data_IF_798879434392
#
_entry.id   IF_798879434392
#
_cell.length_a   1.000
_cell.length_b   1.000
_cell.length_c   1.000
_cell.angle_alpha   90.00
_cell.angle_beta   90.00
_cell.angle_gamma   90.00
#
_symmetry.space_group_name_H-M   'P 1'
#
loop_
_entity.id
_entity.type
_entity.pdbx_description
1 polymer ?
#
# COMPACT_ATOMS: atom_id res chain seq x y z
N UNK A 1 9.62 -28.49 -15.47
CA UNK A 1 8.22 -28.16 -15.33
C UNK A 1 7.71 -26.84 -14.65
N UNK A 2 7.78 -25.93 -14.98
CA UNK A 2 6.53 -24.73 -14.79
C UNK A 2 7.73 -23.78 -13.82
N UNK A 3 8.52 -23.20 -14.33
CA UNK A 3 8.99 -21.36 -14.35
C UNK A 3 7.95 -20.61 -13.44
N UNK A 4 8.73 -21.07 -11.84
CA UNK A 4 7.96 -19.91 -11.20
C UNK A 4 8.87 -17.98 -11.27
N UNK A 5 9.04 -17.48 -12.80
CA UNK A 5 8.99 -16.49 -12.51
C UNK A 5 8.39 -15.50 -11.47
N UNK A 6 8.80 -15.36 -10.74
CA UNK A 6 9.19 -14.17 -9.30
C UNK A 6 8.54 -13.17 -9.74
N UNK A 7 7.18 -12.94 -10.01
CA UNK A 7 6.28 -11.35 -10.55
C UNK A 7 6.89 -10.52 -9.67
N UNK A 8 8.54 -9.89 -9.65
CA UNK A 8 8.72 -8.47 -8.99
C UNK A 8 7.71 -7.77 -9.39
N UNK A 9 7.21 -7.25 -8.69
CA UNK A 9 6.32 -6.00 -8.81
C UNK A 9 7.51 -4.74 -9.78
N UNK A 10 6.90 -4.07 -10.88
CA UNK A 10 7.86 -3.39 -11.40
C UNK A 10 8.60 -2.38 -10.71
N UNK A 11 9.91 -2.08 -11.21
CA UNK A 11 10.63 -1.25 -10.20
C UNK A 11 9.84 0.11 -10.11
N UNK A 12 9.40 0.54 -9.08
CA UNK A 12 8.62 1.58 -8.33
C UNK A 12 9.99 2.85 -8.47
N UNK A 13 9.38 3.90 -9.47
CA UNK A 13 10.23 5.01 -9.63
C UNK A 13 9.84 5.92 -8.23
N UNK A 14 11.17 6.18 -7.64
CA UNK A 14 10.90 7.48 -6.58
C UNK A 14 9.82 8.59 -6.60
N UNK A 15 9.97 9.09 -8.18
CA UNK A 15 9.14 10.05 -8.30
C UNK A 15 7.66 9.95 -8.28
N UNK A 16 6.77 8.46 -8.81
CA UNK A 16 5.87 8.03 -8.86
C UNK A 16 5.38 7.72 -7.41
N UNK A 17 6.10 7.03 -6.54
CA UNK A 17 6.24 7.01 -5.30
C UNK A 17 5.72 8.31 -4.51
N UNK A 18 6.80 9.69 -4.57
CA UNK A 18 6.61 10.49 -4.05
C UNK A 18 5.08 11.37 -4.17
N UNK A 19 4.90 11.04 -5.89
CA UNK A 19 3.77 11.95 -5.97
C UNK A 19 2.30 11.19 -5.79
N UNK A 20 2.70 9.83 -5.25
CA UNK A 20 1.51 9.19 -4.91
C UNK A 20 1.12 9.37 -3.40
N UNK A 21 2.29 9.30 -2.39
CA UNK A 21 2.33 9.92 -1.26
C UNK A 21 1.97 11.28 -0.87
N UNK A 22 2.51 12.00 -1.65
CA UNK A 22 1.94 13.74 -1.72
C UNK A 22 0.31 13.50 -1.95
N UNK A 23 -0.98 13.10 -3.08
CA UNK A 23 -1.81 12.59 -3.44
C UNK A 23 -2.39 11.97 -2.08
N UNK A 24 -2.22 10.98 -1.17
CA UNK A 24 -2.84 10.29 -0.06
C UNK A 24 -2.82 11.40 0.69
N UNK A 25 -1.66 12.06 1.18
CA UNK A 25 -1.65 13.15 1.88
C UNK A 25 -2.57 14.51 2.07
N UNK A 26 -2.80 14.34 0.50
CA UNK A 26 -3.58 15.40 0.52
C UNK A 26 -5.50 14.80 0.28
N UNK A 27 -5.41 13.80 0.32
CA UNK A 27 -6.83 13.20 -0.09
C UNK A 27 -7.49 12.84 1.86
N UNK A 28 -7.57 13.59 2.22
CA UNK A 28 -8.63 13.32 3.65
C UNK A 28 -9.84 12.74 3.63
N UNK A 29 -10.43 11.76 2.35
CA UNK A 29 -11.95 11.93 2.23
C UNK A 29 -12.26 10.55 2.70
N UNK A 30 -13.23 10.13 3.38
CA UNK A 30 -13.75 8.96 3.81
C UNK A 30 -12.93 8.44 5.05
N UNK A 31 -12.26 9.53 5.73
CA UNK A 31 -11.80 8.89 7.03
C UNK A 31 -10.54 8.01 6.73
N UNK A 32 -10.28 6.83 8.30
CA UNK A 32 -9.06 6.08 8.24
C UNK A 32 -9.08 4.96 6.87
N UNK A 33 -10.48 4.57 6.69
CA UNK A 33 -10.89 3.34 6.41
C UNK A 33 -11.36 3.66 4.53
N UNK A 34 -11.19 4.55 4.21
CA UNK A 34 -10.72 5.74 2.95
C UNK A 34 -10.07 5.48 2.66
N UNK A 35 -8.97 5.75 3.36
CA UNK A 35 -7.42 5.69 3.04
C UNK A 35 -7.06 4.33 2.45
N UNK A 36 -7.22 3.48 3.66
CA UNK A 36 -6.78 1.99 3.39
C UNK A 36 -7.15 1.28 1.87
N UNK A 37 -9.07 1.64 1.95
CA UNK A 37 -8.95 1.88 0.59
C UNK A 37 -8.66 1.95 -1.13
N UNK A 38 -8.14 3.59 -0.63
CA UNK A 38 -7.45 3.90 -1.74
C UNK A 38 -5.89 3.22 -1.87
N UNK A 39 -5.15 2.73 -0.85
CA UNK A 39 -4.62 2.18 -0.86
C UNK A 39 -4.52 0.84 -1.43
N UNK A 40 -5.33 0.29 -1.38
CA UNK A 40 -5.24 -1.07 -1.64
C UNK A 40 -5.71 -1.05 -3.59
N UNK A 41 -6.62 -0.04 -3.77
CA UNK A 41 -6.92 0.25 -5.49
C UNK A 41 -5.67 0.59 -6.13
N UNK A 42 -5.14 1.38 -5.84
CA UNK A 42 -4.00 2.12 -6.12
C UNK A 42 -2.80 0.95 -6.37
N UNK A 43 -2.03 0.56 -4.99
CA UNK A 43 -1.17 0.18 -4.89
C UNK A 43 -1.16 -1.49 -5.43
N UNK A 44 -2.19 -2.39 -5.24
CA UNK A 44 -2.77 -4.06 -5.12
C UNK A 44 -3.32 -3.47 -6.80
N UNK A 45 -4.37 -3.33 -6.87
CA UNK A 45 -4.75 -3.56 -8.02
C UNK A 45 -4.42 -2.40 -9.29
N UNK A 46 -3.86 -1.32 -9.12
CA UNK A 46 -3.91 -0.62 -10.61
C UNK A 46 -2.45 -0.59 -10.91
N UNK A 47 -1.62 -0.29 -9.96
CA UNK A 47 0.01 -0.31 -9.94
C UNK A 47 0.77 -1.50 -10.07
N UNK A 48 -0.04 -2.37 -8.81
CA UNK A 48 0.87 -3.52 -8.06
C UNK A 48 2.01 -3.74 -8.37
N UNK A 49 2.57 -2.62 -7.39
CA UNK A 49 3.44 -2.03 -6.33
C UNK A 49 3.54 -3.04 -5.50
N UNK A 50 2.29 -3.69 -4.53
CA UNK A 50 2.39 -4.34 -3.97
C UNK A 50 1.64 -6.08 -3.90
N UNK A 51 1.73 -6.80 -3.29
CA UNK A 51 0.70 -8.05 -3.68
C UNK A 51 -0.19 -7.81 -3.16
N UNK A 52 -1.71 -8.52 -2.83
CA UNK A 52 -2.59 -8.59 -2.06
C UNK A 52 -2.55 -9.45 -0.85
N UNK A 53 -1.71 -10.42 -0.62
CA UNK A 53 -1.03 -10.94 0.21
C UNK A 53 -0.32 -9.79 1.42
N UNK A 54 0.40 -9.20 1.05
CA UNK A 54 1.71 -8.36 0.87
C UNK A 54 0.76 -7.30 2.07
N UNK A 55 0.01 -6.79 1.45
CA UNK A 55 -0.97 -5.61 1.72
C UNK A 55 -2.05 -6.39 2.93
N UNK A 56 -2.67 -7.46 2.91
CA UNK A 56 -3.67 -8.13 3.62
C UNK A 56 -2.53 -8.31 4.96
N UNK A 57 -1.58 -8.57 5.13
CA UNK A 57 -0.56 -9.15 5.79
C UNK A 57 0.09 -7.67 6.74
N UNK A 58 -0.12 -6.68 6.33
CA UNK A 58 0.05 -5.38 6.79
C UNK A 58 -1.00 -4.49 6.81
N UNK A 59 -2.12 -5.04 6.44
CA UNK A 59 -3.37 -4.60 7.54
C UNK A 59 -3.82 -4.86 8.86
N UNK A 60 -3.83 -6.56 8.90
CA UNK A 60 -3.86 -7.43 10.07
C UNK A 60 -3.03 -6.63 10.82
N UNK A 61 -1.88 -6.35 10.63
CA UNK A 61 -0.42 -5.95 11.49
C UNK A 61 -1.27 -4.83 12.35
N UNK A 62 -1.48 -3.43 11.62
CA UNK A 62 -1.92 -2.03 11.76
C UNK A 62 -3.21 -2.40 12.74
N UNK A 63 -4.33 -3.50 12.64
CA UNK A 63 -5.52 -3.52 13.34
C UNK A 63 -4.84 -4.18 14.69
N UNK A 64 -3.68 -4.36 14.99
CA UNK A 64 -3.25 -5.56 16.59
C UNK A 64 -2.51 -4.12 16.86
N UNK A 65 -2.04 -3.12 16.18
CA UNK A 65 -1.38 -2.02 16.83
C UNK A 65 -2.05 -0.98 17.46
N UNK A 66 -2.20 -0.54 18.35
CA UNK A 66 -2.93 0.70 19.35
C UNK A 66 -2.50 1.97 18.51
N UNK A 67 -3.35 2.87 17.50
CA UNK A 67 -2.70 3.67 16.77
C UNK A 67 -3.51 4.14 15.64
N UNK A 68 -3.16 5.06 15.10
CA UNK A 68 -3.43 5.29 13.55
C UNK A 68 -3.15 4.37 12.65
N UNK A 69 -4.33 3.39 12.34
CA UNK A 69 -4.56 2.15 11.38
C UNK A 69 -3.52 2.92 9.74
N UNK A 70 -4.34 3.76 9.22
CA UNK A 70 -3.70 4.07 7.83
C UNK A 70 -2.50 4.57 7.72
N UNK A 71 -2.15 5.38 8.74
CA UNK A 71 -0.63 5.81 9.15
C UNK A 71 0.65 4.86 9.37
N UNK A 72 0.48 4.24 10.07
CA UNK A 72 0.53 2.41 10.00
C UNK A 72 0.82 2.03 9.07
N UNK A 73 0.26 1.51 8.14
CA UNK A 73 -0.15 0.71 6.97
C UNK A 73 0.47 1.87 6.15
N UNK A 74 0.56 2.98 5.78
CA UNK A 74 1.19 4.07 5.11
C UNK A 74 2.34 3.51 5.07
N UNK A 75 3.07 4.19 6.28
CA UNK A 75 4.81 3.52 6.73
C UNK A 75 5.10 2.30 6.42
N UNK A 76 4.64 1.26 6.56
CA UNK A 76 4.88 -0.39 6.53
C UNK A 76 5.13 -0.52 4.85
N UNK A 77 4.17 -0.40 3.87
CA UNK A 77 4.04 -0.08 2.75
C UNK A 77 5.24 0.74 2.21
N UNK A 78 5.47 2.23 2.68
CA UNK A 78 6.93 2.78 1.98
C UNK A 78 8.12 2.09 2.56
N UNK A 79 8.08 1.14 3.06
CA UNK A 79 9.07 0.44 3.63
C UNK A 79 9.71 -0.59 2.79
N UNK A 80 8.47 -1.45 2.09
CA UNK A 80 8.55 -2.67 2.01
C UNK A 80 8.45 -2.80 -0.20
#
# INVERSE_FOLDING_TARGET
MIDKHADRPPPVSLLDAFYYWLKLGFISFGGPAGQISMMHQELVEKRRWISEHRFLHALNYTMVLPGPEAQQLATYIGWL
#
